data_IF_111143910869
#
_entry.id   IF_111143910869
#
_cell.length_a   1.000
_cell.length_b   1.000
_cell.length_c   1.000
_cell.angle_alpha   90.00
_cell.angle_beta   90.00
_cell.angle_gamma   90.00
#
_symmetry.space_group_name_H-M   'P 1'
#
loop_
_entity.id
_entity.type
_entity.pdbx_description
1 polymer ?
#
# COMPACT_ATOMS: atom_id res chain seq x y z
N UNK A 1 8.88 15.29 -0.47
CA UNK A 1 6.69 15.42 -0.32
C UNK A 1 6.53 14.16 0.24
N UNK A 2 5.79 13.70 1.36
CA UNK A 2 5.23 12.54 1.59
C UNK A 2 3.81 12.47 0.62
N UNK A 3 3.64 11.21 0.52
CA UNK A 3 2.54 10.71 0.20
C UNK A 3 1.82 9.12 0.25
N UNK A 4 0.92 9.46 1.07
CA UNK A 4 0.43 8.23 2.00
C UNK A 4 -1.06 7.55 0.92
N UNK A 5 -0.69 6.77 0.55
CA UNK A 5 -2.11 5.71 -0.32
C UNK A 5 -2.62 4.64 0.43
N UNK A 6 -4.27 4.48 0.29
CA UNK A 6 -4.71 3.71 1.08
C UNK A 6 -6.46 3.88 1.24
N UNK A 7 -6.70 3.72 2.42
CA UNK A 7 -8.45 4.07 2.20
C UNK A 7 -8.75 4.68 3.37
N UNK A 8 -9.51 5.61 3.95
CA UNK A 8 -9.88 6.60 5.56
C UNK A 8 -10.47 5.47 6.05
N UNK A 9 -11.37 4.58 5.84
CA UNK A 9 -11.44 3.71 6.74
C UNK A 9 -10.75 2.26 7.49
N UNK A 10 -9.34 2.73 7.97
CA UNK A 10 -8.99 1.42 8.13
C UNK A 10 -8.17 1.96 9.40
N UNK A 11 -7.46 0.85 10.39
CA UNK A 11 -6.83 1.35 11.72
C UNK A 11 -5.98 1.87 11.56
N UNK A 12 -5.06 0.95 10.90
CA UNK A 12 -3.88 1.21 10.17
C UNK A 12 -3.20 2.82 10.06
N UNK A 13 -4.21 3.27 9.00
CA UNK A 13 -4.39 4.29 8.04
C UNK A 13 -4.27 5.70 9.03
N UNK A 14 -5.56 5.43 10.09
CA UNK A 14 -5.81 6.06 10.93
C UNK A 14 -4.78 6.79 11.54
N UNK A 15 -4.03 5.71 12.55
CA UNK A 15 -2.62 5.71 13.19
C UNK A 15 -1.50 6.72 12.30
N UNK A 16 -1.41 5.83 10.94
CA UNK A 16 -0.33 6.95 9.90
C UNK A 16 -0.66 8.25 9.94
N UNK A 17 -2.41 8.64 9.85
CA UNK A 17 -2.16 9.97 9.58
C UNK A 17 -2.34 10.81 11.24
N UNK A 18 -2.80 9.83 12.59
CA UNK A 18 -2.08 10.40 13.55
C UNK A 18 -0.74 10.70 13.79
N UNK A 19 -0.27 10.21 13.34
CA UNK A 19 1.40 10.35 14.00
C UNK A 19 2.00 11.27 12.57
N UNK A 20 1.53 11.31 11.28
CA UNK A 20 2.09 11.99 10.30
C UNK A 20 1.49 13.56 11.13
N UNK A 21 0.13 13.17 11.44
CA UNK A 21 -0.28 15.02 11.96
C UNK A 21 0.91 15.63 13.18
N UNK A 22 0.68 14.83 14.41
CA UNK A 22 1.57 14.89 15.71
C UNK A 22 3.17 15.75 15.13
N UNK A 23 4.03 14.85 14.45
CA UNK A 23 4.99 14.97 13.79
C UNK A 23 5.14 16.42 13.07
N UNK A 24 3.60 17.03 12.53
CA UNK A 24 3.65 18.40 11.63
C UNK A 24 4.19 18.21 9.90
N UNK A 25 4.27 16.78 9.78
CA UNK A 25 4.83 16.57 8.41
C UNK A 25 3.51 16.72 7.25
N UNK A 26 3.23 17.44 6.01
CA UNK A 26 3.16 17.66 5.30
C UNK A 26 2.72 15.97 4.56
N UNK A 27 1.69 16.11 4.06
CA UNK A 27 1.52 15.15 2.86
C UNK A 27 0.29 14.84 2.15
N UNK A 28 0.32 14.81 0.88
CA UNK A 28 -0.96 14.24 0.12
C UNK A 28 -1.93 12.92 0.39
N UNK A 29 -2.44 12.72 0.52
CA UNK A 29 -3.13 11.43 0.30
C UNK A 29 -3.97 11.33 -0.61
N UNK A 30 -3.91 9.87 -1.14
CA UNK A 30 -4.21 9.32 -2.11
C UNK A 30 -5.22 8.12 -1.80
N UNK A 31 -6.59 8.45 -2.34
CA UNK A 31 -7.89 7.45 -1.38
C UNK A 31 -8.11 6.66 -2.91
N UNK A 32 -7.44 5.12 -2.73
CA UNK A 32 -8.27 4.22 -3.42
C UNK A 32 -9.16 3.74 -4.02
N UNK A 33 -10.21 4.04 -3.13
CA UNK A 33 -11.56 4.01 -3.59
C UNK A 33 -12.67 5.00 -4.35
N UNK A 34 -11.70 6.13 -4.58
CA UNK A 34 -12.00 7.48 -5.26
C UNK A 34 -11.16 7.32 -6.43
N UNK A 35 -9.99 7.26 -6.44
CA UNK A 35 -9.00 7.55 -7.19
C UNK A 35 -7.85 6.02 -8.01
N UNK A 36 -8.21 5.19 -7.53
CA UNK A 36 -8.09 3.76 -8.02
C UNK A 36 -6.23 4.14 -7.52
N UNK A 37 -5.88 3.02 -8.27
CA UNK A 37 -4.31 3.09 -8.62
C UNK A 37 -3.64 2.57 -10.06
N UNK A 38 -2.39 3.44 -10.44
CA UNK A 38 -1.92 3.05 -11.98
C UNK A 38 -0.92 1.85 -11.39
N UNK A 39 -0.66 1.45 -13.03
CA UNK A 39 0.14 0.77 -12.55
C UNK A 39 1.53 0.85 -12.12
N UNK A 40 2.01 1.55 -13.21
CA UNK A 40 3.53 2.42 -12.92
C UNK A 40 4.12 3.22 -11.06
N UNK A 41 2.51 3.58 -11.05
CA UNK A 41 3.09 3.28 -9.05
C UNK A 41 3.06 1.78 -8.29
N UNK A 42 2.03 1.18 -8.93
CA UNK A 42 2.41 -0.18 -8.40
C UNK A 42 3.48 -1.34 -7.92
N UNK A 43 3.95 -0.87 -9.86
CA UNK A 43 4.99 -1.34 -9.89
C UNK A 43 6.53 -0.89 -9.69
N UNK A 44 6.25 0.17 -8.96
CA UNK A 44 7.74 1.29 -8.15
C UNK A 44 7.85 0.39 -7.13
N UNK A 45 6.65 0.27 -6.10
CA UNK A 45 6.47 -0.81 -5.28
C UNK A 45 7.13 -1.88 -5.11
N UNK A 46 6.64 -2.77 -5.87
CA UNK A 46 7.03 -4.21 -6.37
C UNK A 46 8.50 -3.94 -6.45
N UNK A 47 8.78 -2.85 -7.02
CA UNK A 47 10.45 -3.29 -7.53
C UNK A 47 11.17 -2.98 -5.92
N UNK A 48 10.91 -1.84 -5.46
CA UNK A 48 11.59 -1.08 -4.05
C UNK A 48 11.38 -2.60 -2.88
N UNK A 49 10.10 -2.66 -2.66
CA UNK A 49 9.53 -3.41 -1.41
C UNK A 49 9.36 -5.01 -1.38
N UNK A 50 9.51 -5.29 -3.02
CA UNK A 50 8.90 -6.44 -2.88
C UNK A 50 7.38 -7.11 -2.72
N UNK A 51 6.76 -8.30 -4.13
CA UNK A 51 6.02 -8.74 -3.81
C UNK A 51 5.17 -8.80 -2.39
N UNK A 52 6.25 -9.63 -1.61
CA UNK A 52 5.86 -9.73 -0.15
C UNK A 52 5.29 -8.97 0.91
N UNK A 53 5.90 -7.84 0.55
CA UNK A 53 5.78 -6.95 1.35
C UNK A 53 4.04 -6.17 0.91
N UNK A 54 4.07 -5.73 -0.38
CA UNK A 54 3.38 -4.95 -1.13
C UNK A 54 1.80 -6.12 -0.85
N UNK A 55 1.78 -6.94 -1.54
CA UNK A 55 0.61 -7.85 -1.64
C UNK A 55 0.37 -8.07 0.10
N UNK A 56 -0.99 -8.10 0.63
CA UNK A 56 -1.40 -7.98 1.60
C UNK A 56 -2.29 -10.12 1.62
N UNK A 57 -1.43 -10.75 1.65
CA UNK A 57 -1.84 -12.09 1.48
C UNK A 57 -2.54 -12.42 3.10
N UNK A 58 -1.96 -11.44 3.45
CA UNK A 58 -2.92 -11.87 5.48
C UNK A 58 -4.53 -11.40 5.01
N UNK A 59 -4.86 -11.13 4.10
CA UNK A 59 -6.12 -9.92 4.09
C UNK A 59 -7.38 -10.76 4.32
N UNK A 60 -8.96 -10.34 3.82
CA UNK A 60 -9.58 -10.98 3.86
C UNK A 60 -9.89 -11.25 2.30
N UNK A 61 -9.45 -10.21 1.42
CA UNK A 61 -9.70 -9.81 0.42
C UNK A 61 -8.69 -11.34 -0.23
N UNK A 62 -7.64 -11.04 -0.19
CA UNK A 62 -6.54 -12.51 -0.66
C UNK A 62 -7.56 -13.75 0.13
N UNK A 63 -7.75 -14.24 1.00
CA UNK A 63 -8.07 -15.33 1.68
C UNK A 63 -9.65 -15.57 1.20
N UNK A 64 -10.22 -14.73 0.26
CA UNK A 64 -11.67 -14.82 -0.35
C UNK A 64 -11.34 -15.77 -2.10
N UNK A 65 -10.00 -14.96 -2.63
CA UNK A 65 -9.26 -15.66 -4.13
C UNK A 65 -9.95 -16.96 -3.86
N UNK A 66 -10.50 -17.55 -5.02
CA UNK A 66 -9.73 -19.24 -5.32
C UNK A 66 -8.58 -19.49 -5.47
N UNK A 67 -8.40 -20.78 -5.57
CA UNK A 67 -6.71 -20.97 -5.68
C UNK A 67 -6.08 -20.34 -6.98
N UNK A 68 -7.07 -20.85 -7.84
CA UNK A 68 -6.86 -20.26 -9.21
C UNK A 68 -7.06 -18.98 -9.50
N UNK A 69 -7.49 -18.11 -9.13
CA UNK A 69 -7.27 -16.96 -8.94
C UNK A 69 -6.12 -16.31 -8.40
N UNK A 70 -5.00 -16.82 -6.82
CA UNK A 70 -4.22 -16.70 -6.22
C UNK A 70 -3.11 -16.79 -7.47
N UNK A 71 -3.13 -18.04 -8.02
CA UNK A 71 -2.29 -18.60 -8.84
C UNK A 71 -1.57 -18.10 -9.92
N UNK A 72 -3.34 -17.23 -10.48
CA UNK A 72 -3.14 -16.08 -11.44
C UNK A 72 -2.67 -14.77 -11.27
N UNK A 73 -2.95 -14.13 -9.99
CA UNK A 73 -2.28 -13.15 -10.02
C UNK A 73 -0.73 -13.49 -9.54
N UNK A 74 -0.44 -14.43 -9.12
CA UNK A 74 1.22 -14.88 -9.15
C UNK A 74 1.65 -15.46 -10.09
N UNK A 75 1.63 -15.55 -11.33
CA UNK A 75 2.29 -16.22 -12.34
C UNK A 75 3.04 -15.05 -12.53
N UNK A 76 3.09 -14.07 -12.90
CA UNK A 76 3.75 -12.50 -13.67
C UNK A 76 3.98 -11.48 -12.61
N UNK A 77 4.91 -10.62 -12.49
CA UNK A 77 4.96 -9.48 -11.88
C UNK A 77 3.70 -8.50 -12.80
N UNK A 78 3.43 -8.70 -14.17
CA UNK A 78 2.17 -8.01 -15.06
C UNK A 78 0.81 -8.31 -14.12
N UNK A 79 1.06 -9.99 -14.03
CA UNK A 79 -0.52 -10.32 -13.31
C UNK A 79 -1.08 -9.82 -11.90
N UNK A 80 0.09 -9.51 -11.29
CA UNK A 80 0.62 -8.85 -9.77
C UNK A 80 -0.27 -7.33 -9.79
N UNK A 81 0.60 -7.06 -10.81
CA UNK A 81 0.07 -5.43 -10.87
C UNK A 81 -1.33 -5.21 -11.15
N UNK A 82 -1.70 -6.06 -12.36
CA UNK A 82 -3.13 -6.34 -12.67
C UNK A 82 -3.95 -6.48 -11.73
N UNK A 83 -4.12 -7.46 -11.00
CA UNK A 83 -4.65 -7.60 -9.84
C UNK A 83 -4.79 -6.70 -8.31
N UNK A 84 -3.51 -6.15 -8.38
CA UNK A 84 -3.46 -4.78 -7.41
C UNK A 84 -4.19 -3.42 -7.70
N UNK A 85 -4.09 -3.52 -8.98
CA UNK A 85 -4.79 -1.80 -9.74
C UNK A 85 -6.44 -2.35 -9.47
N UNK A 86 -6.91 -3.64 -10.00
CA UNK A 86 -8.11 -3.61 -9.99
C UNK A 86 -8.67 -4.00 -8.67
N UNK A 87 -7.82 -4.94 -7.90
CA UNK A 87 -8.55 -5.17 -6.62
C UNK A 87 -7.41 -4.13 -5.62
N UNK A 88 -7.47 -2.82 -5.41
CA UNK A 88 -6.46 -2.24 -4.69
C UNK A 88 -6.89 -2.54 -2.79
N UNK A 89 -7.86 -2.97 -2.47
CA UNK A 89 -8.10 -3.87 -1.35
C UNK A 89 -7.09 -5.25 -0.89
N UNK A 90 -6.10 -5.41 -1.57
CA UNK A 90 -4.73 -6.85 -2.12
C UNK A 90 -3.70 -5.81 -1.62
N UNK A 91 -3.35 -4.41 -1.88
CA UNK A 91 -2.41 -3.82 -1.13
C UNK A 91 -2.29 -3.39 0.37
N UNK A 92 -0.94 -3.49 0.98
CA UNK A 92 -0.70 -3.68 2.03
C UNK A 92 -1.37 -2.47 2.49
N UNK A 93 -1.56 -1.59 3.76
CA UNK A 93 -2.27 -0.25 4.02
C UNK A 93 -1.50 0.18 5.29
N UNK A 94 -1.20 1.30 5.63
CA UNK A 94 -1.01 2.58 4.05
C UNK A 94 0.68 2.11 3.69
N UNK A 95 1.03 2.45 1.91
CA UNK A 95 1.87 2.74 1.87
C UNK A 95 2.55 4.28 1.76
N UNK A 96 3.40 4.74 2.37
CA UNK A 96 4.17 6.07 2.69
C UNK A 96 4.95 6.06 1.60
N UNK A 97 5.13 6.96 0.47
CA UNK A 97 6.41 7.67 -0.26
C UNK A 97 7.30 8.54 0.36
N UNK A 98 8.32 8.34 0.74
CA UNK A 98 8.77 8.89 1.44
C UNK A 98 10.36 9.55 0.12
N UNK A 99 11.01 10.64 1.28
CA UNK A 99 12.44 11.28 -0.02
C UNK A 99 13.06 9.68 -0.31
N UNK A 100 13.18 8.98 0.61
CA UNK A 100 14.65 8.18 1.09
C UNK A 100 13.47 6.71 0.11
N UNK A 101 12.53 6.60 -0.20
CA UNK A 101 12.09 5.52 -0.81
C UNK A 101 10.39 4.95 -0.21
N UNK A 102 9.76 3.91 -0.15
CA UNK A 102 8.33 3.79 0.57
C UNK A 102 8.56 2.89 1.85
N UNK A 103 7.34 3.24 2.79
CA UNK A 103 7.45 2.26 3.93
C UNK A 103 5.90 1.85 3.88
N UNK A 104 5.84 0.09 3.87
CA UNK A 104 4.47 -0.24 3.79
C UNK A 104 3.79 -0.81 4.97
N UNK A 105 2.61 -0.71 5.40
CA UNK A 105 2.24 -0.92 6.51
C UNK A 105 2.69 -0.14 7.58
N UNK A 106 1.51 0.18 8.62
CA UNK A 106 2.19 1.80 9.92
C UNK A 106 3.22 0.44 10.61
N UNK A 107 4.55 1.66 10.71
CA UNK A 107 5.66 1.46 11.60
C UNK A 107 5.78 2.59 12.39
N UNK A 108 5.66 2.40 13.79
CA UNK A 108 5.63 4.03 14.05
C UNK A 108 7.41 4.12 14.27
N UNK A 109 7.69 3.12 14.51
CA UNK A 109 9.21 3.58 13.94
C UNK A 109 10.18 4.31 13.70
N UNK A 110 9.73 3.82 12.52
CA UNK A 110 9.59 4.51 10.85
C UNK A 110 9.38 5.70 10.87
N UNK A 111 7.95 5.64 10.84
CA UNK A 111 7.39 6.60 10.67
C UNK A 111 8.14 8.32 11.51
N UNK A 112 8.43 7.99 12.80
CA UNK A 112 9.53 9.02 14.46
C UNK A 112 10.79 9.39 13.05
N UNK A 113 11.47 8.46 12.49
CA UNK A 113 12.27 8.61 11.92
C UNK A 113 11.96 9.46 10.55
N UNK A 114 11.48 10.26 10.45
CA UNK A 114 10.65 11.03 8.95
C UNK A 114 11.24 12.58 9.47
N UNK A 115 10.95 12.77 10.59
CA UNK A 115 11.26 14.31 11.42
C UNK A 115 12.30 14.05 12.50
#
# INVERSE_FOLDING_TARGET
MLKIYGIKNCNSMKKAFDLLNELGLSYEFHDYKKQGIDADTVKSWLDVLGQDVVLNKKGTTWRKLSEAEQQAALASEANLIEALCTHTSLIKRPVLKTESGFIAGFDETAYRALG
#
